data_IF_043927884924
#
_entry.id   IF_043927884924
#
_cell.length_a   1.000
_cell.length_b   1.000
_cell.length_c   1.000
_cell.angle_alpha   90.00
_cell.angle_beta   90.00
_cell.angle_gamma   90.00
#
_symmetry.space_group_name_H-M   'P 1'
#
loop_
_entity.id
_entity.type
_entity.pdbx_description
1 polymer ?
#
# COMPACT_ATOMS: atom_id res chain seq x y z
N UNK A 1 19.16 3.63 -13.79
CA UNK A 1 17.53 3.71 -12.64
C UNK A 1 17.95 4.93 -11.82
N UNK A 2 16.67 5.62 -11.69
CA UNK A 2 16.34 6.64 -10.79
C UNK A 2 16.39 6.73 -9.52
N UNK A 3 17.07 7.55 -8.56
CA UNK A 3 17.00 7.57 -7.33
C UNK A 3 15.78 7.16 -6.87
N UNK A 4 15.19 6.84 -5.44
CA UNK A 4 14.34 6.80 -4.87
C UNK A 4 13.93 7.91 -4.35
N UNK A 5 12.62 7.92 -4.40
CA UNK A 5 11.94 9.03 -3.94
C UNK A 5 12.02 8.60 -2.15
N UNK A 6 12.08 7.78 -1.70
CA UNK A 6 12.17 7.86 0.26
C UNK A 6 12.63 6.70 -0.03
N UNK A 7 14.03 6.61 1.06
CA UNK A 7 14.61 5.70 1.03
C UNK A 7 13.66 4.36 1.94
N UNK A 8 13.96 2.82 1.83
CA UNK A 8 12.99 2.15 2.45
C UNK A 8 11.64 1.56 1.23
N UNK A 9 11.77 2.10 0.16
CA UNK A 9 11.10 1.33 -1.11
C UNK A 9 11.96 0.38 -1.85
N UNK A 10 10.74 -0.12 -2.53
CA UNK A 10 11.85 -0.50 -3.41
C UNK A 10 11.58 0.15 -5.13
N UNK A 11 12.64 0.27 -5.92
CA UNK A 11 12.77 0.51 -6.73
C UNK A 11 11.40 0.72 -7.60
N UNK A 12 10.68 -0.23 -7.79
CA UNK A 12 9.60 -1.03 -8.49
C UNK A 12 8.36 0.34 -7.51
N UNK A 13 8.92 0.29 -6.34
CA UNK A 13 7.58 1.11 -5.58
C UNK A 13 7.29 2.62 -6.18
N UNK A 14 9.13 2.78 -5.67
CA UNK A 14 9.25 4.20 -6.60
C UNK A 14 8.69 4.53 -7.31
N UNK A 15 9.05 3.97 -8.47
CA UNK A 15 8.60 4.04 -10.11
C UNK A 15 7.45 4.21 -10.22
N UNK A 16 6.62 3.26 -9.39
CA UNK A 16 5.09 3.33 -9.41
C UNK A 16 4.78 4.37 -8.73
N UNK A 17 4.86 5.22 -7.98
CA UNK A 17 4.52 5.94 -7.25
C UNK A 17 4.86 6.88 -7.72
N UNK A 18 5.93 7.57 -8.59
CA UNK A 18 6.36 8.59 -10.00
C UNK A 18 4.74 8.63 -10.53
N UNK A 19 4.25 7.40 -11.45
CA UNK A 19 3.66 7.44 -12.75
C UNK A 19 2.06 7.41 -11.80
N UNK A 20 1.75 7.58 -10.64
CA UNK A 20 0.49 7.62 -10.18
C UNK A 20 0.73 9.27 -9.53
N UNK A 21 1.62 10.09 -9.90
CA UNK A 21 1.67 11.32 -9.70
C UNK A 21 2.21 11.80 -7.83
N UNK A 22 3.12 10.57 -7.39
CA UNK A 22 3.19 10.69 -5.74
C UNK A 22 4.61 11.09 -5.66
N UNK A 23 5.12 12.21 -4.99
CA UNK A 23 6.31 12.85 -4.79
C UNK A 23 6.47 12.23 -3.34
N UNK A 24 7.70 12.76 -3.50
CA UNK A 24 8.53 12.08 -1.70
C UNK A 24 8.12 12.94 -0.64
N UNK A 25 7.41 14.12 -0.71
CA UNK A 25 6.73 15.13 0.32
C UNK A 25 5.51 14.36 0.85
N UNK A 26 4.82 13.38 -0.05
CA UNK A 26 3.68 12.93 0.54
C UNK A 26 4.16 11.43 1.17
N UNK A 27 5.14 11.06 1.08
CA UNK A 27 5.71 9.57 1.50
C UNK A 27 5.91 10.06 3.16
N UNK A 28 4.99 9.56 4.16
CA UNK A 28 5.21 9.53 5.38
C UNK A 28 6.07 8.63 5.88
N UNK A 29 5.44 6.91 5.70
CA UNK A 29 6.83 6.11 6.46
C UNK A 29 6.72 4.91 5.11
N UNK A 30 7.66 4.22 5.30
CA UNK A 30 8.21 3.36 4.62
C UNK A 30 8.86 1.90 5.55
N UNK A 31 9.84 1.89 5.79
CA UNK A 31 10.67 1.51 6.95
C UNK A 31 10.22 1.87 8.29
N UNK A 32 9.92 1.50 9.43
CA UNK A 32 9.57 1.85 10.54
C UNK A 32 9.27 1.20 12.03
N UNK A 33 9.06 1.46 13.00
CA UNK A 33 8.58 0.68 13.86
C UNK A 33 7.56 1.86 14.74
N UNK A 34 7.08 2.63 14.25
CA UNK A 34 6.64 3.07 15.09
C UNK A 34 5.66 2.23 15.94
N UNK A 35 5.14 2.56 17.13
CA UNK A 35 4.40 1.56 17.69
C UNK A 35 3.31 1.46 17.55
N UNK A 36 2.46 2.22 16.60
CA UNK A 36 1.25 2.21 16.07
C UNK A 36 0.82 0.63 14.60
N UNK A 37 2.08 0.79 13.99
CA UNK A 37 2.68 0.22 13.12
C UNK A 37 3.04 -1.26 13.47
N UNK A 38 3.25 -1.71 14.44
CA UNK A 38 4.64 -2.67 15.17
C UNK A 38 4.53 -4.19 14.12
N UNK A 39 4.81 -4.34 13.23
CA UNK A 39 5.23 -5.29 12.09
C UNK A 39 4.94 -4.87 10.55
N UNK A 40 4.24 -4.01 10.30
CA UNK A 40 3.52 -4.23 9.04
C UNK A 40 5.10 -3.03 8.05
N UNK A 41 5.61 -1.86 8.36
CA UNK A 41 6.66 -1.18 8.15
C UNK A 41 8.08 -1.77 8.71
N UNK A 42 8.15 -3.26 9.06
CA UNK A 42 9.81 -3.58 9.24
C UNK A 42 10.08 -4.34 7.58
N UNK A 43 11.28 -4.40 8.03
CA UNK A 43 11.92 -4.44 6.75
C UNK A 43 11.03 -5.86 5.76
N UNK A 44 11.54 -6.18 4.71
CA UNK A 44 11.24 -7.36 3.88
C UNK A 44 12.50 -8.06 4.26
N UNK A 45 12.38 -9.28 4.25
CA UNK A 45 13.41 -10.72 4.29
C UNK A 45 14.45 -10.21 3.16
N UNK A 46 13.76 -10.23 1.91
CA UNK A 46 14.33 -10.01 0.66
C UNK A 46 14.71 -8.51 0.65
N UNK A 47 15.71 -8.67 -0.26
CA UNK A 47 16.73 -7.14 -0.48
C UNK A 47 15.85 -7.15 -2.36
N UNK A 48 15.92 -5.67 -2.48
CA UNK A 48 15.63 -5.44 -4.12
C UNK A 48 16.92 -4.54 -4.40
N UNK A 49 17.48 -5.04 -5.27
CA UNK A 49 18.57 -4.42 -6.30
C UNK A 49 19.63 -4.09 -4.84
N UNK A 50 20.02 -5.03 -3.75
CA UNK A 50 20.80 -5.02 -2.59
C UNK A 50 20.36 -4.14 -1.39
N UNK A 51 19.13 -3.67 -1.47
CA UNK A 51 18.58 -2.76 -0.75
C UNK A 51 17.38 -3.16 0.24
N UNK A 52 17.37 -2.88 1.47
CA UNK A 52 16.42 -2.89 2.38
C UNK A 52 15.03 -2.04 2.08
N UNK A 53 14.08 -2.84 1.65
CA UNK A 53 12.71 -2.07 1.85
C UNK A 53 11.33 -2.48 2.67
N UNK A 54 10.36 -1.91 2.61
CA UNK A 54 8.83 -2.28 3.21
C UNK A 54 8.25 -2.47 2.08
N UNK A 55 7.13 -3.46 1.33
CA UNK A 55 6.35 -3.23 0.25
C UNK A 55 4.70 -2.59 0.96
N UNK A 56 5.12 -2.08 2.21
CA UNK A 56 4.40 -1.46 2.78
C UNK A 56 4.64 0.08 3.03
N UNK A 57 3.52 1.22 2.37
CA UNK A 57 4.48 2.47 2.38
C UNK A 57 2.77 3.57 2.82
N UNK A 58 3.09 4.24 3.84
CA UNK A 58 2.00 5.02 4.56
C UNK A 58 2.14 6.73 3.86
N UNK A 59 0.87 7.32 3.37
CA UNK A 59 0.94 8.34 2.46
C UNK A 59 0.20 9.45 3.14
N UNK A 60 0.71 10.58 3.24
CA UNK A 60 0.48 11.89 4.26
C UNK A 60 -0.84 12.51 2.76
N UNK A 61 -1.91 12.57 3.26
CA UNK A 61 -2.89 13.10 2.79
C UNK A 61 -3.79 14.36 3.26
N UNK A 62 -3.37 15.01 4.23
CA UNK A 62 -4.21 15.38 5.22
C UNK A 62 -5.12 16.83 4.10
N UNK A 63 -4.02 17.16 3.07
CA UNK A 63 -4.58 18.37 2.44
C UNK A 63 -5.71 17.99 0.99
N UNK A 64 -5.92 16.56 1.13
CA UNK A 64 -6.98 15.82 -0.21
C UNK A 64 -8.19 15.75 0.40
N UNK A 65 -8.91 16.20 -0.16
CA UNK A 65 -10.39 16.15 0.15
C UNK A 65 -10.80 14.30 -0.65
N UNK A 66 -12.06 14.09 0.28
CA UNK A 66 -12.18 12.56 -0.56
C UNK A 66 -12.35 12.08 -2.11
N UNK A 67 -12.74 13.10 -2.50
CA UNK A 67 -12.75 12.91 -4.31
C UNK A 67 -11.03 12.46 -4.78
N UNK A 68 -10.43 13.72 -4.09
CA UNK A 68 -8.71 13.78 -4.99
C UNK A 68 -8.53 12.18 -4.16
N UNK A 69 -8.48 11.85 -2.97
CA UNK A 69 -8.34 10.80 -2.16
C UNK A 69 -8.77 8.78 -3.44
N UNK A 70 -9.79 9.73 -3.69
CA UNK A 70 -10.44 8.33 -4.91
C UNK A 70 -9.85 8.20 -5.90
N UNK A 71 -9.44 9.53 -6.34
CA UNK A 71 -8.44 9.67 -7.76
C UNK A 71 -7.31 9.20 -7.62
N UNK A 72 -6.25 8.90 -6.48
CA UNK A 72 -5.16 8.84 -5.82
C UNK A 72 -5.36 7.42 -5.61
N UNK A 73 -6.21 6.71 -4.93
CA UNK A 73 -6.18 5.39 -4.98
C UNK A 73 -6.56 4.72 -6.04
N UNK A 74 -7.60 4.96 -7.44
CA UNK A 74 -7.08 4.75 -8.50
C UNK A 74 -5.96 4.25 -8.99
N UNK A 75 -5.29 5.75 -9.20
CA UNK A 75 -4.04 6.04 -9.42
C UNK A 75 -2.92 4.75 -9.32
N UNK A 76 -2.62 4.54 -8.00
CA UNK A 76 -2.11 3.77 -7.52
C UNK A 76 -2.21 2.28 -7.50
N UNK A 77 -3.68 2.01 -7.66
CA UNK A 77 -4.07 0.65 -7.73
C UNK A 77 -3.57 0.24 -9.28
N UNK A 78 -4.27 1.64 -10.15
CA UNK A 78 -3.44 0.50 -11.90
C UNK A 78 -2.20 0.25 -12.10
N UNK A 79 -1.13 0.98 -10.95
CA UNK A 79 0.08 0.99 -11.14
C UNK A 79 1.06 -0.53 -9.97
N UNK A 80 -0.12 -1.29 -9.62
CA UNK A 80 -0.08 -2.72 -8.56
C UNK A 80 -0.09 -2.52 -7.24
N UNK A 81 -0.62 -1.46 -6.93
CA UNK A 81 -0.86 -1.07 -5.40
C UNK A 81 -2.16 -1.65 -5.18
N UNK A 82 -1.78 -2.48 -3.33
CA UNK A 82 -3.48 -2.88 -2.33
C UNK A 82 -3.26 -1.79 -1.82
N UNK A 83 -4.08 -0.69 -2.31
CA UNK A 83 -4.58 0.74 -1.35
C UNK A 83 -5.89 0.40 -0.26
N UNK A 84 -4.98 1.31 1.12
CA UNK A 84 -6.48 1.08 1.73
C UNK A 84 -6.13 2.87 2.59
N UNK A 85 -7.74 3.50 2.64
CA UNK A 85 -8.10 4.76 2.95
C UNK A 85 -8.24 4.53 4.20
N UNK A 86 -7.18 5.11 5.40
CA UNK A 86 -7.29 5.20 7.02
C UNK A 86 -7.88 6.47 7.04
N UNK A 87 -8.62 6.19 8.11
CA UNK A 87 -9.73 8.29 7.99
C UNK A 87 -10.70 7.86 9.66
N UNK A 88 -10.21 8.55 10.60
CA UNK A 88 -11.05 8.22 11.73
C UNK A 88 -12.42 7.75 11.68
N UNK A 89 -12.99 6.68 12.14
CA UNK A 89 -14.08 6.32 12.17
C UNK A 89 -14.77 5.28 11.23
N UNK A 90 -14.04 5.50 10.00
CA UNK A 90 -14.27 4.75 8.99
C UNK A 90 -13.89 3.64 8.10
N UNK A 91 -14.29 2.84 7.70
CA UNK A 91 -14.25 1.75 7.28
C UNK A 91 -13.69 0.91 8.57
N UNK A 92 -14.03 0.87 9.69
CA UNK A 92 -13.43 0.54 11.07
C UNK A 92 -12.22 0.90 11.51
N UNK A 93 -11.52 1.87 10.82
CA UNK A 93 -10.17 3.01 11.69
C UNK A 93 -10.66 3.37 12.67
N UNK A 94 -9.65 3.29 13.73
CA UNK A 94 -9.67 3.84 15.17
C UNK A 94 -9.87 5.16 14.73
N UNK A 95 -10.94 5.60 15.75
CA UNK A 95 -11.25 7.12 15.88
C UNK A 95 -9.65 8.19 16.01
N UNK A 96 -8.79 8.05 16.47
CA UNK A 96 -7.71 7.99 17.43
C UNK A 96 -6.86 8.42 16.18
N UNK A 97 -6.53 7.22 15.10
CA UNK A 97 -5.54 7.47 14.33
C UNK A 97 -5.30 7.82 13.14
N UNK A 98 -4.16 8.34 12.75
CA UNK A 98 -4.58 9.67 11.90
C UNK A 98 -4.78 9.03 10.62
N UNK A 99 -5.19 10.11 9.50
CA UNK A 99 -6.23 10.12 8.52
C UNK A 99 -4.64 9.68 7.47
N UNK A 100 -4.60 8.36 6.86
CA UNK A 100 -3.61 8.17 5.87
C UNK A 100 -4.00 7.65 4.09
N UNK A 101 -3.14 7.12 3.68
CA UNK A 101 -3.41 5.88 2.63
C UNK A 101 -2.40 4.77 3.23
N UNK A 102 -2.51 3.50 3.58
CA UNK A 102 -1.76 2.63 3.60
C UNK A 102 -1.93 1.77 2.02
N UNK A 103 -0.50 1.92 1.32
CA UNK A 103 -0.25 1.59 0.32
C UNK A 103 0.82 0.11 0.04
N UNK A 104 0.32 -0.87 -0.24
CA UNK A 104 1.01 -2.07 -0.37
C UNK A 104 1.10 -2.40 -1.82
N UNK A 105 2.32 -2.60 -2.05
CA UNK A 105 2.75 -2.50 -3.70
C UNK A 105 3.04 -4.12 -3.92
N UNK A 106 1.91 -4.76 -5.16
CA UNK A 106 2.39 -6.14 -5.22
C UNK A 106 3.34 -6.34 -6.20
N UNK A 107 4.42 -5.46 -6.43
CA UNK A 107 4.94 -5.91 -7.62
C UNK A 107 6.36 -6.48 -6.65
N UNK A 108 6.50 -6.81 -6.04
CA UNK A 108 7.57 -7.29 -4.72
C UNK A 108 7.61 -8.16 -4.02
N UNK A 109 8.19 -9.33 -3.74
CA UNK A 109 8.22 -10.30 -2.66
C UNK A 109 7.97 -9.83 -1.03
N UNK A 110 6.91 -10.28 -0.37
CA UNK A 110 5.97 -9.87 1.11
C UNK A 110 6.14 -10.55 2.22
N UNK A 111 6.35 -10.45 3.70
CA UNK A 111 5.96 -10.69 4.14
C UNK A 111 4.48 -11.42 4.60
N UNK A 112 4.52 -12.31 5.59
CA UNK A 112 2.48 -12.84 4.90
C UNK A 112 1.89 -11.54 5.69
N UNK A 113 2.23 -10.83 6.69
CA UNK A 113 1.04 -10.21 7.03
C UNK A 113 0.82 -9.23 6.10
N UNK A 114 1.34 -8.54 4.87
CA UNK A 114 1.16 -7.74 3.76
C UNK A 114 0.42 -8.55 2.74
N UNK A 115 0.56 -9.85 2.49
CA UNK A 115 0.60 -11.08 1.97
C UNK A 115 -1.10 -11.01 2.15
N UNK A 116 -1.54 -11.36 3.42
CA UNK A 116 -2.98 -11.13 4.24
C UNK A 116 -3.87 -10.09 3.79
N UNK A 117 -3.23 -8.59 3.84
CA UNK A 117 -3.48 -7.16 2.77
C UNK A 117 -3.66 -7.37 1.90
N UNK A 118 -2.68 -8.31 1.23
CA UNK A 118 -2.90 -7.97 -0.47
C UNK A 118 -4.81 -8.84 -0.85
N UNK A 119 -4.50 -10.05 -0.17
CA UNK A 119 -5.42 -11.02 -0.34
C UNK A 119 -7.02 -10.14 0.42
N UNK A 120 -7.00 -9.70 1.12
CA UNK A 120 -7.90 -8.52 1.94
C UNK A 120 -8.52 -7.96 0.86
N UNK A 121 -7.79 -7.20 0.43
CA UNK A 121 -8.06 -6.40 -0.54
C UNK A 121 -8.35 -6.62 -2.28
N UNK A 122 -7.91 -7.74 -2.29
CA UNK A 122 -8.64 -8.63 -3.57
C UNK A 122 -9.68 -9.13 -3.17
N UNK A 123 -10.51 -9.25 -2.13
CA UNK A 123 -11.68 -9.72 -1.62
C UNK A 123 -12.50 -8.50 -1.76
N UNK A 124 -12.05 -7.30 -1.60
CA UNK A 124 -12.66 -5.99 -0.85
C UNK A 124 -13.04 -5.71 0.56
N UNK A 125 -12.18 -6.48 1.07
CA UNK A 125 -12.04 -5.99 2.74
C UNK A 125 -11.10 -4.84 3.01
N UNK A 126 -11.12 -4.43 4.25
CA UNK A 126 -10.22 -3.10 4.49
C UNK A 126 -8.63 -3.70 5.14
N UNK A 127 -8.37 -5.06 5.17
CA UNK A 127 -7.26 -5.15 5.49
C UNK A 127 -6.85 -5.11 7.17
N UNK A 128 -7.75 -4.72 7.70
CA UNK A 128 -7.44 -5.03 8.87
C UNK A 128 -7.90 -6.49 9.53
N UNK A 129 -7.81 -6.09 11.04
CA UNK A 129 -7.45 -7.70 11.45
C UNK A 129 -8.97 -7.81 11.84
N UNK A 130 -10.46 -6.62 11.42
CA UNK A 130 -11.62 -6.82 11.49
C UNK A 130 -12.09 -7.42 9.97
N UNK A 131 -10.48 -7.51 9.60
CA UNK A 131 -11.02 -7.83 7.61
C UNK A 131 -12.72 -7.82 7.31
N UNK A 132 -13.38 -6.59 7.95
CA UNK A 132 -14.87 -5.55 7.46
C UNK A 132 -14.54 -5.27 5.82
N UNK A 133 -15.86 -5.67 5.05
CA UNK A 133 -15.92 -4.85 4.37
C UNK A 133 -15.22 -3.17 3.73
N UNK A 134 -14.51 -3.23 2.48
CA UNK A 134 -14.10 -1.92 2.62
C UNK A 134 -15.31 -0.98 1.61
N UNK A 135 -15.80 -0.23 2.33
CA UNK A 135 -16.87 0.52 1.53
C UNK A 135 -16.71 2.02 0.84
N UNK A 136 -15.50 2.89 1.14
CA UNK A 136 -14.83 4.00 1.00
C UNK A 136 -14.91 4.01 -0.48
N UNK A 137 -14.12 3.29 -1.30
CA UNK A 137 -12.99 3.11 -2.56
C UNK A 137 -13.55 1.65 -3.19
N UNK A 138 -13.80 1.20 -4.15
CA UNK A 138 -13.38 0.03 -4.73
C UNK A 138 -12.61 0.07 -5.85
N UNK A 139 -11.50 -0.82 -6.38
CA UNK A 139 -10.80 -1.26 -7.14
C UNK A 139 -11.83 -1.41 -8.70
N UNK A 140 -11.43 -0.78 -9.78
CA UNK A 140 -12.12 -1.28 -11.20
C UNK A 140 -11.46 -2.54 -11.65
N UNK A 141 -12.18 -3.41 -12.23
CA UNK A 141 -11.37 -4.85 -12.10
C UNK A 141 -10.48 -5.21 -12.94
N UNK A 142 -9.81 -3.84 -14.08
CA UNK A 142 -8.42 -3.63 -14.23
C UNK A 142 -7.46 -3.55 -13.55
N UNK A 143 -7.92 -2.83 -11.99
CA UNK A 143 -6.89 -2.57 -11.39
C UNK A 143 -6.76 -3.70 -10.37
N UNK A 144 -8.14 -4.23 -10.00
CA UNK A 144 -7.71 -6.32 -9.50
C UNK A 144 -6.96 -6.62 -10.24
N UNK A 145 -7.37 -6.98 -11.53
CA UNK A 145 -5.96 -7.89 -12.48
C UNK A 145 -4.60 -7.81 -12.44
N UNK A 146 -4.47 -6.05 -12.77
CA UNK A 146 -2.72 -5.95 -12.28
C UNK A 146 -2.33 -6.13 -10.79
N UNK A 147 -2.94 -6.28 -9.96
CA UNK A 147 -2.37 -5.99 -8.64
C UNK A 147 -2.25 -7.51 -8.16
N UNK A 148 -3.43 -8.30 -8.76
CA UNK A 148 -3.28 -9.76 -8.97
C UNK A 148 -2.71 -10.55 -9.85
N UNK A 149 -1.94 -9.96 -10.87
CA UNK A 149 -1.26 -10.32 -11.28
C UNK A 149 0.16 -9.95 -11.18
N UNK A 150 0.61 -8.92 -10.74
CA UNK A 150 1.73 -8.71 -9.71
C UNK A 150 2.34 -9.22 -8.71
N UNK A 151 0.88 -9.60 -7.87
CA UNK A 151 1.42 -10.25 -6.64
C UNK A 151 1.62 -11.70 -6.72
N UNK A 152 0.84 -12.31 -7.39
CA UNK A 152 1.15 -13.86 -7.68
C UNK A 152 2.91 -14.03 -8.77
N UNK A 153 3.15 -12.95 -9.08
CA UNK A 153 4.22 -13.18 -9.72
C UNK A 153 5.46 -13.34 -9.02
N UNK A 154 5.28 -12.29 -8.25
CA UNK A 154 6.61 -12.04 -7.17
C UNK A 154 6.24 -12.94 -5.62
N UNK A 155 5.07 -13.52 -5.41
CA UNK A 155 4.36 -14.09 -4.18
C UNK A 155 3.95 -15.76 -4.16
N UNK A 156 4.85 -15.92 -5.57
CA UNK A 156 4.26 -17.64 -6.11
C UNK A 156 3.86 -18.54 -5.13
N UNK A 157 3.97 -18.75 -3.75
CA UNK A 157 3.29 -19.58 -2.73
C UNK A 157 1.49 -19.22 -2.80
N UNK A 158 1.35 -18.18 -2.81
CA UNK A 158 -0.27 -18.03 -3.04
C UNK A 158 -0.63 -17.82 -4.51
N UNK A 159 -0.43 -18.68 -4.99
CA UNK A 159 -0.61 -19.32 -6.42
C UNK A 159 -2.18 -20.06 -6.20
#
# INVERSE_FOLDING_TARGET
MQPLLKAGLSQGASDAFRRAGVTGAMIGQTIGLAKASAGEHKPETTLDNGHQYSAATDLHIQDLNDQRVKYLLTALSLEGFACYYRDPGRDHWPTKDARHIHAVYCGVPMKESLRNQAHSWLAGKNGLLSNAPYLFWQPSAKAQAIVRTLFLAHNPADN
#
